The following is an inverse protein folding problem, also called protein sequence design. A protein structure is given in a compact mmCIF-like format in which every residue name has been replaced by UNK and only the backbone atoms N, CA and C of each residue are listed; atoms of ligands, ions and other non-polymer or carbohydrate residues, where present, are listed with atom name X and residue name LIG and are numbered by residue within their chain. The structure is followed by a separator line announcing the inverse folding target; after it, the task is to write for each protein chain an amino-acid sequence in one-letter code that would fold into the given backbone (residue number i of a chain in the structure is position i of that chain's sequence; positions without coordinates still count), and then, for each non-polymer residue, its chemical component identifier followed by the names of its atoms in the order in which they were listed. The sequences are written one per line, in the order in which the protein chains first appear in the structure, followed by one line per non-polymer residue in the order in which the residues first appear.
data_IF_823847880917
#
_entry.id   IF_823847880917
#
_cell.length_a   1.000
_cell.length_b   1.000
_cell.length_c   1.000
_cell.angle_alpha   90.00
_cell.angle_beta   90.00
_cell.angle_gamma   90.00
#
_symmetry.space_group_name_H-M   'P 1'
#
loop_
_entity.id
_entity.type
_entity.pdbx_description
1 polymer ?
#
# COMPACT_ATOMS: atom_id res chain seq x y z
N UNK A 1 5.85 -23.90 10.77
CA UNK A 1 5.30 -23.83 9.56
C UNK A 1 6.37 -23.20 9.34
N UNK A 2 7.13 -24.11 8.21
CA UNK A 2 8.40 -23.24 7.30
C UNK A 2 7.93 -22.71 6.33
N UNK A 3 7.93 -21.30 6.32
CA UNK A 3 7.26 -20.53 5.35
C UNK A 3 8.51 -20.58 3.97
N UNK A 4 8.00 -20.30 2.88
CA UNK A 4 9.15 -20.45 2.11
C UNK A 4 10.18 -19.81 2.36
N UNK A 5 11.14 -19.53 1.92
CA UNK A 5 12.48 -19.29 1.42
C UNK A 5 12.81 -17.76 2.28
N UNK A 6 13.54 -17.39 3.00
CA UNK A 6 13.24 -15.98 3.92
C UNK A 6 13.80 -15.09 2.37
N UNK A 7 13.32 -13.88 2.52
CA UNK A 7 13.82 -13.07 1.72
C UNK A 7 15.47 -12.67 1.93
N UNK A 8 16.32 -12.77 0.21
CA UNK A 8 17.96 -12.97 0.37
C UNK A 8 17.94 -11.46 -0.32
N UNK A 9 19.22 -10.64 0.52
CA UNK A 9 20.00 -9.50 -0.38
C UNK A 9 19.39 -7.89 0.35
N UNK A 10 19.40 -7.12 -0.49
CA UNK A 10 19.40 -5.57 0.05
C UNK A 10 17.86 -5.46 0.76
N UNK A 11 17.50 -4.70 2.26
CA UNK A 11 16.39 -4.49 2.70
C UNK A 11 16.20 -2.96 2.73
N UNK A 12 15.21 -2.35 2.85
CA UNK A 12 14.68 -1.09 3.03
C UNK A 12 13.68 -1.04 3.48
N UNK A 13 13.07 -0.09 4.48
CA UNK A 13 11.90 0.17 4.86
C UNK A 13 11.64 2.20 4.47
N UNK A 14 9.93 1.71 4.33
CA UNK A 14 10.05 3.36 3.64
C UNK A 14 8.62 3.39 4.61
N UNK A 15 8.20 4.72 6.03
CA UNK A 15 7.82 4.65 6.50
C UNK A 15 6.83 5.33 5.89
N UNK A 16 4.78 5.62 6.27
CA UNK A 16 3.98 6.13 6.22
C UNK A 16 4.03 7.57 5.51
N UNK A 17 5.23 8.43 5.78
CA UNK A 17 5.14 9.73 5.49
C UNK A 17 5.89 9.72 4.14
N UNK A 18 6.55 8.80 3.74
CA UNK A 18 7.10 9.04 2.36
C UNK A 18 6.81 9.50 0.91
N UNK A 19 5.31 9.32 0.70
CA UNK A 19 4.38 10.05 -0.30
C UNK A 19 4.40 12.12 0.17
N UNK A 20 4.59 12.19 1.39
CA UNK A 20 4.53 13.11 1.87
C UNK A 20 4.71 14.84 1.15
N UNK A 21 6.10 14.45 0.87
CA UNK A 21 7.28 14.83 -0.46
C UNK A 21 6.40 15.44 -1.59
N UNK A 22 5.18 14.48 -1.82
CA UNK A 22 5.27 14.51 -3.26
C UNK A 22 3.37 14.59 -3.02
N UNK A 23 2.65 15.32 -2.24
CA UNK A 23 1.61 15.74 -1.87
C UNK A 23 0.74 14.61 -1.23
N UNK A 24 1.20 13.44 -0.88
CA UNK A 24 0.39 12.60 0.23
C UNK A 24 0.24 13.49 1.79
N UNK A 25 -0.64 12.69 2.30
CA UNK A 25 -1.25 13.49 3.59
C UNK A 25 -0.29 12.20 4.57
N UNK A 26 0.15 13.14 5.98
CA UNK A 26 0.93 12.65 7.07
C UNK A 26 -0.66 11.87 8.16
N UNK A 27 -0.46 11.01 8.78
CA UNK A 27 -1.18 10.51 9.91
C UNK A 27 -1.97 11.58 9.94
N UNK A 28 -1.65 12.62 10.89
CA UNK A 28 -2.70 14.08 11.06
C UNK A 28 -3.61 14.57 10.36
N UNK A 29 -3.00 14.28 8.85
CA UNK A 29 -3.71 15.26 8.10
C UNK A 29 -4.56 14.55 7.48
N UNK A 30 -4.48 12.92 7.28
CA UNK A 30 -5.48 12.17 7.26
C UNK A 30 -6.42 11.86 7.79
N UNK A 31 -6.64 11.88 10.01
CA UNK A 31 -7.49 12.62 10.49
C UNK A 31 -8.29 13.51 10.31
N UNK A 32 -7.86 14.98 9.42
CA UNK A 32 -8.41 15.88 9.52
C UNK A 32 -9.30 15.87 7.89
N UNK A 33 -8.62 14.73 6.85
CA UNK A 33 -9.43 14.49 5.98
C UNK A 33 -10.50 13.53 6.26
N UNK A 34 -10.53 12.11 7.00
CA UNK A 34 -11.30 11.50 7.34
C UNK A 34 -12.50 12.47 7.92
N UNK A 35 -12.18 13.19 8.77
CA UNK A 35 -13.38 14.06 9.62
C UNK A 35 -14.28 14.66 8.97
N UNK A 36 -13.39 15.27 7.26
CA UNK A 36 -14.42 16.09 6.41
C UNK A 36 -15.23 15.15 5.74
N UNK A 37 -14.95 13.58 5.67
CA UNK A 37 -16.07 12.77 4.65
C UNK A 37 -17.16 12.75 5.20
N UNK A 38 -18.37 13.29 4.03
CA UNK A 38 -19.74 13.26 4.32
C UNK A 38 -20.08 12.19 5.41
N UNK A 39 -20.37 11.36 4.95
CA UNK A 39 -20.73 10.10 6.06
C UNK A 39 -20.10 10.42 7.96
N UNK A 40 -19.17 10.76 7.85
CA UNK A 40 -18.53 11.18 9.08
C UNK A 40 -19.20 12.31 9.49
N UNK A 41 -19.03 13.17 8.83
CA UNK A 41 -19.52 14.91 9.68
C UNK A 41 -20.75 14.54 9.70
N UNK A 42 -21.70 14.19 9.13
CA UNK A 42 -23.12 13.90 9.66
C UNK A 42 -23.07 12.92 10.73
N UNK A 43 -22.69 11.88 11.25
CA UNK A 43 -22.78 11.18 11.92
C UNK A 43 -21.84 11.34 13.50
N UNK A 44 -22.67 11.74 14.45
CA UNK A 44 -22.47 12.52 15.78
C UNK A 44 -21.37 11.31 16.34
N UNK A 45 -21.43 10.03 16.60
CA UNK A 45 -20.71 9.35 17.22
C UNK A 45 -19.36 9.00 15.92
N UNK A 46 -19.44 9.60 15.00
CA UNK A 46 -18.14 9.53 14.50
C UNK A 46 -17.30 10.84 14.80
N UNK A 47 -17.89 11.88 14.48
CA UNK A 47 -17.55 12.95 14.44
C UNK A 47 -16.49 13.01 16.22
N UNK A 48 -17.74 12.56 17.39
CA UNK A 48 -17.07 12.45 18.77
C UNK A 48 -16.03 11.83 18.84
N UNK A 49 -15.56 10.63 18.45
CA UNK A 49 -14.90 9.61 18.34
C UNK A 49 -13.17 10.23 18.02
N UNK A 50 -13.29 10.87 16.71
CA UNK A 50 -11.94 11.68 16.20
C UNK A 50 -11.96 13.38 16.86
N UNK A 51 -13.14 13.28 17.67
CA UNK A 51 -12.32 14.24 18.11
C UNK A 51 -11.61 14.40 19.92
N UNK A 52 -12.36 13.11 20.21
CA UNK A 52 -12.15 12.66 21.36
C UNK A 52 -10.34 12.49 21.55
N UNK A 53 -9.94 11.40 20.56
CA UNK A 53 -8.73 10.85 20.19
C UNK A 53 -7.72 11.22 19.74
N UNK A 54 -8.29 12.24 18.59
CA UNK A 54 -7.26 13.03 17.84
C UNK A 54 -6.91 12.41 16.64
N UNK A 55 -6.74 10.98 16.40
CA UNK A 55 -6.31 10.43 15.37
C UNK A 55 -7.19 9.14 14.77
N UNK A 56 -7.40 9.14 13.40
CA UNK A 56 -8.52 8.34 12.89
C UNK A 56 -8.61 6.84 13.08
N UNK A 57 -6.92 6.00 13.58
CA UNK A 57 -6.52 4.84 13.79
C UNK A 57 -7.24 4.65 15.23
N UNK A 58 -7.20 5.50 16.14
CA UNK A 58 -8.18 5.87 17.45
C UNK A 58 -9.18 5.72 17.22
N UNK A 59 -10.04 6.52 16.66
CA UNK A 59 -11.46 6.68 16.20
C UNK A 59 -11.75 5.33 16.02
N UNK A 60 -11.25 4.72 14.70
CA UNK A 60 -11.51 3.30 14.24
C UNK A 60 -11.40 2.08 15.30
N UNK A 61 -10.32 2.27 15.98
CA UNK A 61 -10.15 1.11 16.68
C UNK A 61 -11.69 1.59 17.98
N UNK A 62 -11.76 2.19 18.74
CA UNK A 62 -12.86 2.55 19.34
C UNK A 62 -14.31 2.15 19.01
N UNK A 63 -14.42 2.64 17.59
CA UNK A 63 -15.91 2.12 16.41
C UNK A 63 -15.88 0.47 16.66
N UNK A 64 -14.88 0.01 16.35
CA UNK A 64 -14.52 -1.77 16.21
C UNK A 64 -14.78 -2.38 17.75
N UNK A 65 -14.62 -1.50 18.56
CA UNK A 65 -14.97 -2.31 19.75
C UNK A 65 -16.45 -1.57 20.53
N UNK A 66 -16.69 -0.94 20.00
CA UNK A 66 -18.09 -0.29 20.64
C UNK A 66 -19.47 0.30 19.61
N UNK A 67 -18.92 0.09 18.31
CA UNK A 67 -20.21 0.50 17.24
C UNK A 67 -20.50 -1.49 16.94
N UNK A 68 -21.36 -1.36 15.63
CA UNK A 68 -22.27 -2.02 15.39
C UNK A 68 -21.47 -2.52 13.86
N UNK A 69 -21.16 -3.67 13.51
CA UNK A 69 -20.82 -4.04 11.96
C UNK A 69 -21.01 -3.09 10.69
N UNK A 70 -22.06 -2.16 10.97
CA UNK A 70 -22.28 -1.13 9.77
C UNK A 70 -21.85 0.45 10.27
N UNK A 71 -21.61 0.50 11.12
CA UNK A 71 -20.88 1.22 11.95
C UNK A 71 -19.14 1.02 11.52
N UNK A 72 -18.75 0.19 11.77
CA UNK A 72 -17.25 -0.05 11.40
C UNK A 72 -17.05 0.49 10.11
N UNK A 73 -17.97 -0.97 9.30
CA UNK A 73 -17.94 -0.59 7.39
C UNK A 73 -18.01 0.89 6.81
N UNK A 74 -18.79 1.63 7.52
CA UNK A 74 -18.86 3.02 7.24
C UNK A 74 -17.48 3.85 7.36
N UNK A 75 -17.33 3.53 8.56
CA UNK A 75 -15.66 4.24 8.74
C UNK A 75 -14.83 4.21 8.15
N UNK A 76 -14.45 2.14 8.10
CA UNK A 76 -13.50 2.22 7.13
C UNK A 76 -13.84 2.64 5.63
N UNK A 77 -15.17 2.90 4.97
CA UNK A 77 -15.01 3.02 3.61
C UNK A 77 -15.04 4.73 3.74
N UNK A 78 -14.69 5.13 4.67
CA UNK A 78 -14.60 6.86 4.94
C UNK A 78 -13.24 6.76 4.81
N UNK A 79 -12.25 6.14 5.36
CA UNK A 79 -10.60 6.22 5.35
C UNK A 79 -10.31 5.58 4.14
N UNK A 80 -10.39 4.78 3.50
CA UNK A 80 -10.09 3.82 2.82
C UNK A 80 -10.72 5.12 1.16
N UNK A 81 -12.17 5.93 1.03
CA UNK A 81 -12.03 7.08 0.52
C UNK A 81 -11.08 8.15 0.38
N UNK A 82 -10.70 8.75 1.85
CA UNK A 82 -9.58 9.33 1.77
C UNK A 82 -8.46 8.84 1.15
N UNK A 83 -7.78 7.70 1.23
CA UNK A 83 -6.59 7.01 0.59
C UNK A 83 -7.35 6.95 -0.74
N UNK A 84 -7.80 6.81 -1.69
CA UNK A 84 -8.49 6.77 -2.88
C UNK A 84 -8.47 8.51 -3.76
N UNK A 85 -9.02 9.46 -2.79
CA UNK A 85 -8.65 10.57 -3.13
C UNK A 85 -7.22 11.05 -3.11
N UNK A 86 -6.57 10.36 -2.42
CA UNK A 86 -5.08 10.73 -2.23
C UNK A 86 -4.38 10.13 -3.68
N UNK A 87 -4.21 9.01 -3.68
CA UNK A 87 -4.15 8.28 -4.76
C UNK A 87 -4.46 8.80 -6.21
N UNK A 88 -5.35 9.31 -6.08
CA UNK A 88 -6.16 10.45 -7.42
C UNK A 88 -5.32 11.42 -7.69
N UNK A 89 -4.90 12.18 -6.81
CA UNK A 89 -4.31 13.35 -6.50
C UNK A 89 -2.82 13.28 -6.98
N UNK A 90 -1.99 11.81 -6.43
CA UNK A 90 -0.96 11.29 -6.89
C UNK A 90 -0.48 10.55 -7.66
N UNK A 91 -1.03 10.02 -8.66
CA UNK A 91 -1.32 9.20 -9.82
C UNK A 91 -1.86 10.15 -11.06
N UNK A 92 -2.71 10.55 -10.66
CA UNK A 92 -3.67 11.92 -11.92
C UNK A 92 -2.19 12.20 -12.74
N UNK A 93 -2.47 11.71 -14.30
CA UNK A 93 -1.37 12.07 -15.04
C UNK A 93 -0.88 13.48 -15.84
N UNK A 94 -1.42 14.70 -14.67
CA UNK A 94 -0.82 15.46 -14.97
C UNK A 94 0.26 16.02 -14.60
N UNK A 95 1.27 15.68 -15.69
CA UNK A 95 2.85 15.65 -15.68
C UNK A 95 2.86 17.13 -15.21
N UNK A 96 2.39 18.28 -14.87
CA UNK A 96 3.04 19.47 -14.59
C UNK A 96 2.90 19.63 -13.03
N UNK A 97 2.84 18.93 -12.41
CA UNK A 97 2.40 18.72 -10.87
C UNK A 97 3.68 18.18 -10.14
N UNK A 98 4.59 17.46 -10.62
CA UNK A 98 5.60 16.97 -10.92
C UNK A 98 6.76 17.18 -11.75
N UNK A 99 7.87 18.22 -11.78
CA UNK A 99 9.15 18.29 -12.08
C UNK A 99 9.14 16.88 -12.96
N UNK A 100 9.70 16.44 -13.88
CA UNK A 100 10.13 15.52 -14.62
C UNK A 100 11.27 14.88 -13.63
N UNK A 101 12.21 15.85 -13.24
CA UNK A 101 13.78 15.74 -12.52
C UNK A 101 12.60 14.91 -11.36
N UNK A 102 12.20 15.33 -10.31
CA UNK A 102 11.84 14.58 -9.47
C UNK A 102 11.61 13.11 -9.52
N UNK A 103 10.57 12.88 -10.27
CA UNK A 103 10.12 11.89 -11.31
C UNK A 103 11.76 10.76 -11.34
N UNK A 104 12.62 11.31 -12.32
CA UNK A 104 14.02 10.48 -12.67
C UNK A 104 15.10 10.86 -11.73
N UNK A 105 14.73 11.48 -10.72
CA UNK A 105 15.75 11.50 -9.03
C UNK A 105 15.03 10.27 -8.48
N UNK A 106 13.89 10.25 -8.67
CA UNK A 106 13.15 9.03 -7.61
C UNK A 106 13.33 7.50 -8.39
N UNK A 107 13.74 7.56 -9.29
CA UNK A 107 14.01 6.51 -10.37
C UNK A 107 15.24 6.02 -9.96
N UNK A 108 16.43 7.20 -10.12
CA UNK A 108 17.48 6.75 -10.04
C UNK A 108 17.93 6.62 -8.49
N UNK A 109 17.64 7.22 -7.27
CA UNK A 109 17.28 6.60 -6.14
C UNK A 109 16.87 5.08 -6.17
N UNK A 110 16.09 4.65 -6.17
CA UNK A 110 15.85 3.23 -6.45
C UNK A 110 16.29 2.07 -7.06
N UNK A 111 16.91 2.73 -8.19
CA UNK A 111 17.52 2.41 -9.29
C UNK A 111 19.27 1.78 -8.76
N UNK A 112 19.97 3.26 -7.99
CA UNK A 112 21.13 3.11 -7.34
C UNK A 112 21.20 2.09 -5.74
N UNK A 113 19.40 2.21 -5.14
CA UNK A 113 19.59 1.56 -3.85
C UNK A 113 19.47 0.17 -4.44
N UNK A 114 19.32 -0.49 -5.24
CA UNK A 114 19.52 -1.37 -5.32
C UNK A 114 19.88 -2.11 -7.03
N UNK A 115 20.50 -1.66 -7.45
CA UNK A 115 21.45 -1.47 -9.01
C UNK A 115 22.29 -2.76 -8.36
N UNK A 116 23.12 -2.64 -7.72
CA UNK A 116 24.12 -3.51 -7.00
C UNK A 116 24.07 -5.07 -7.35
N UNK A 117 22.53 -5.16 -6.73
CA UNK A 117 22.01 -6.59 -5.92
C UNK A 117 21.72 -6.99 -7.78
N UNK A 118 21.21 -6.76 -8.98
CA UNK A 118 21.07 -7.60 -9.99
C UNK A 118 22.38 -7.41 -11.23
N UNK A 119 23.12 -6.44 -10.69
CA UNK A 119 24.47 -6.72 -11.92
C UNK A 119 25.23 -7.80 -11.35
N UNK A 120 25.47 -8.25 -10.25
CA UNK A 120 26.66 -9.61 -9.29
C UNK A 120 25.97 -10.93 -9.35
N UNK A 121 24.33 -10.91 -9.21
CA UNK A 121 24.44 -12.09 -8.70
C UNK A 121 22.63 -11.98 -8.69
N UNK A 122 22.21 -13.27 -10.35
CA UNK A 122 20.81 -13.33 -10.86
C UNK A 122 19.57 -14.05 -9.45
N UNK A 123 20.52 -14.43 -8.43
CA UNK A 123 19.60 -15.26 -7.47
C UNK A 123 19.33 -14.08 -6.36
N UNK A 124 19.62 -12.99 -6.03
CA UNK A 124 19.64 -11.71 -5.28
C UNK A 124 18.76 -11.05 -5.44
N UNK A 125 17.62 -11.35 -4.85
CA UNK A 125 16.31 -10.06 -5.01
C UNK A 125 16.70 -8.82 -3.90
N UNK A 126 16.00 -7.70 -4.10
CA UNK A 126 16.27 -6.80 -2.98
C UNK A 126 14.77 -6.64 -2.49
N UNK A 127 14.25 -6.05 -1.28
CA UNK A 127 13.15 -5.98 -0.90
C UNK A 127 13.00 -4.99 -0.25
N UNK A 128 11.94 -4.26 -0.48
CA UNK A 128 11.45 -2.60 -0.03
C UNK A 128 10.07 -3.25 0.42
N UNK A 129 9.91 -2.69 1.97
CA UNK A 129 9.17 -2.93 2.52
C UNK A 129 8.44 -1.47 2.93
N UNK A 130 7.13 -1.29 3.23
CA UNK A 130 6.57 0.19 3.03
C UNK A 130 5.54 0.47 4.43
N UNK A 131 5.11 1.00 5.06
CA UNK A 131 3.87 1.20 6.11
C UNK A 131 3.14 2.11 5.07
N UNK A 132 3.12 2.28 4.16
CA UNK A 132 2.31 3.09 3.27
C UNK A 132 1.03 2.11 2.75
N UNK A 133 0.05 3.08 2.70
CA UNK A 133 -1.33 2.31 2.61
C UNK A 133 -1.15 2.87 0.93
N UNK A 134 -1.18 4.07 0.87
CA UNK A 134 -0.82 4.96 -0.96
C UNK A 134 -0.43 3.75 -1.89
N UNK A 135 -0.96 4.21 -3.30
CA UNK A 135 -0.03 3.55 -4.06
C UNK A 135 0.41 4.48 -5.08
N UNK A 136 1.04 5.62 -4.48
CA UNK A 136 2.42 6.44 -5.30
C UNK A 136 3.69 6.14 -5.83
N UNK A 137 3.97 4.80 -4.76
CA UNK A 137 4.90 4.41 -4.87
C UNK A 137 4.88 3.16 -6.24
N UNK A 138 3.90 2.31 -6.37
CA UNK A 138 3.44 1.36 -7.28
C UNK A 138 3.22 2.23 -8.54
N UNK A 139 2.53 3.50 -8.91
CA UNK A 139 2.86 4.39 -9.74
C UNK A 139 3.84 5.00 -10.55
N UNK A 140 5.36 5.49 -9.64
CA UNK A 140 6.67 5.72 -9.80
C UNK A 140 7.06 4.54 -10.15
N UNK A 141 7.08 3.57 -9.60
CA UNK A 141 7.92 1.85 -10.25
C UNK A 141 7.57 1.82 -11.51
N UNK A 142 5.91 1.59 -12.08
CA UNK A 142 5.79 1.34 -13.09
C UNK A 142 5.94 2.24 -14.51
N UNK A 143 6.23 3.42 -13.58
CA UNK A 143 6.45 4.66 -14.85
C UNK A 143 7.95 4.77 -15.35
N UNK A 144 8.71 4.03 -14.06
CA UNK A 144 10.16 3.90 -14.08
C UNK A 144 10.62 3.38 -15.22
N UNK A 145 11.18 4.00 -16.76
CA UNK A 145 11.54 2.92 -18.13
C UNK A 145 12.79 2.22 -17.51
N UNK A 146 13.13 1.80 -16.32
CA UNK A 146 13.91 1.25 -16.44
C UNK A 146 14.13 -0.09 -16.26
N UNK A 147 15.33 -1.26 -16.13
CA UNK A 147 15.89 -2.07 -16.44
C UNK A 147 15.43 -3.28 -15.34
N UNK A 148 15.26 -2.69 -14.10
CA UNK A 148 15.07 -3.45 -12.88
C UNK A 148 13.33 -3.69 -13.08
N UNK A 149 13.16 -5.05 -12.76
CA UNK A 149 11.72 -5.87 -12.88
C UNK A 149 11.24 -5.63 -11.37
N UNK A 150 9.82 -5.00 -10.96
CA UNK A 150 9.71 -4.99 -9.64
C UNK A 150 8.60 -5.88 -9.77
N UNK A 151 7.76 -6.36 -8.19
CA UNK A 151 6.67 -7.32 -8.13
C UNK A 151 6.47 -6.73 -6.34
N UNK A 152 5.47 -7.84 -6.58
CA UNK A 152 4.33 -7.51 -5.24
C UNK A 152 4.32 -8.87 -5.18
N UNK A 153 5.35 -9.73 -4.02
CA UNK A 153 5.46 -11.44 -4.07
C UNK A 153 3.77 -11.57 -3.38
N UNK A 154 3.17 -12.70 -4.59
CA UNK A 154 2.11 -13.14 -4.36
C UNK A 154 0.70 -12.65 -5.25
N UNK A 155 1.12 -10.91 -5.22
CA UNK A 155 0.23 -10.37 -6.18
C UNK A 155 0.43 -10.62 -7.79
N UNK A 156 -0.25 -10.86 -8.97
CA UNK A 156 -0.53 -10.97 -10.16
C UNK A 156 -0.40 -9.84 -10.64
N UNK A 157 0.60 -9.37 -11.51
CA UNK A 157 0.98 -8.24 -12.24
C UNK A 157 -0.29 -7.56 -13.13
N UNK A 158 -1.02 -8.63 -13.64
CA UNK A 158 -1.87 -8.38 -14.23
C UNK A 158 -3.04 -7.48 -13.07
N UNK A 159 -3.06 -7.64 -12.47
CA UNK A 159 -3.71 -7.18 -11.11
C UNK A 159 -3.67 -5.96 -10.29
N UNK A 160 -2.92 -5.45 -11.09
CA UNK A 160 -2.16 -3.80 -10.55
C UNK A 160 -2.93 -2.48 -11.75
N UNK A 161 -3.08 -1.68 -11.01
CA UNK A 161 -3.99 -0.90 -11.64
C UNK A 161 -3.34 0.20 -12.58
N UNK A 162 -2.42 -0.03 -13.34
CA UNK A 162 -1.58 0.51 -14.48
C UNK A 162 -1.50 -0.48 -15.47
N UNK A 163 -1.27 -0.51 -16.66
CA UNK A 163 -1.30 -1.06 -17.78
C UNK A 163 -0.39 -0.36 -18.52
N UNK A 164 0.93 -1.42 -19.25
CA UNK A 164 2.00 -0.08 -20.09
C UNK A 164 1.47 -0.37 -21.69
N UNK A 165 0.61 0.25 -21.74
CA UNK A 165 0.05 1.05 -22.91
C UNK A 165 1.02 1.69 -23.44
N UNK A 166 1.67 1.42 -25.01
CA UNK A 166 2.53 2.18 -25.54
C UNK A 166 3.46 3.25 -24.87
N UNK A 167 4.18 2.81 -24.05
CA UNK A 167 4.90 3.56 -23.40
C UNK A 167 4.46 4.91 -22.85
N UNK A 168 3.06 4.86 -22.66
CA UNK A 168 2.93 5.59 -21.44
C UNK A 168 1.51 5.11 -20.55
N UNK A 169 1.79 4.90 -19.21
CA UNK A 169 1.20 4.03 -18.26
C UNK A 169 0.35 5.22 -17.72
N UNK A 170 -1.27 5.08 -18.27
CA UNK A 170 -2.25 6.10 -18.29
C UNK A 170 -2.80 5.01 -17.00
N UNK A 171 -3.13 6.18 -15.67
CA UNK A 171 -4.53 5.46 -15.05
C UNK A 171 -5.05 4.47 -15.92
N UNK A 172 -5.16 3.27 -15.68
CA UNK A 172 -6.44 2.42 -16.39
C UNK A 172 -7.84 3.37 -15.74
N UNK A 173 -8.67 3.22 -16.42
CA UNK A 173 -10.28 3.73 -16.40
C UNK A 173 -10.10 3.37 -15.00
N UNK A 174 -9.89 2.38 -14.17
CA UNK A 174 -9.89 1.86 -12.95
C UNK A 174 -9.21 2.50 -12.27
N UNK A 175 -8.66 3.06 -12.09
CA UNK A 175 -8.35 4.30 -10.51
C UNK A 175 -9.07 4.30 -9.66
N UNK A 176 -9.57 3.56 -8.54
CA UNK A 176 -10.04 2.83 -7.48
C UNK A 176 -10.48 1.71 -7.41
N UNK A 177 -10.43 0.84 -8.51
CA UNK A 177 -10.73 -0.11 -8.62
C UNK A 177 -10.18 -1.19 -7.20
N UNK A 178 -11.12 -2.22 -6.81
CA UNK A 178 -10.46 -3.30 -5.70
C UNK A 178 -9.65 -3.99 -6.97
N UNK A 179 -8.25 -4.34 -6.06
CA UNK A 179 -7.74 -5.59 -6.73
C UNK A 179 -7.78 -6.85 -5.77
N UNK A 180 -8.46 -8.01 -6.20
CA UNK A 180 -8.68 -9.13 -5.60
C UNK A 180 -7.46 -9.57 -5.22
N UNK A 181 -7.29 -10.21 -4.24
CA UNK A 181 -5.77 -10.58 -4.02
C UNK A 181 -6.21 -11.84 -3.59
N UNK A 182 -5.35 -12.90 -4.14
CA UNK A 182 -5.27 -14.01 -3.22
C UNK A 182 -4.49 -14.32 -1.76
N UNK A 183 -5.13 -14.26 -1.04
CA UNK A 183 -4.96 -14.42 0.25
C UNK A 183 -5.03 -15.77 1.08
N UNK A 184 -4.55 -16.73 0.21
CA UNK A 184 -4.59 -18.04 0.82
C UNK A 184 -3.30 -18.67 1.40
N UNK A 185 -3.00 -20.10 2.13
CA UNK A 185 -1.76 -20.25 2.43
C UNK A 185 -1.10 -21.29 1.44
N UNK A 186 -2.06 -21.62 0.51
CA UNK A 186 -1.00 -21.84 -0.53
C UNK A 186 -0.65 -21.08 -1.79
N UNK A 187 -1.69 -19.68 -1.34
CA UNK A 187 -0.87 -19.05 -2.44
C UNK A 187 0.50 -18.46 -1.71
N UNK A 188 0.65 -18.10 -0.53
CA UNK A 188 1.52 -17.68 0.35
C UNK A 188 2.74 -18.73 0.07
N UNK A 189 2.56 -20.30 0.00
CA UNK A 189 3.53 -20.96 -0.08
C UNK A 189 4.57 -21.08 -1.71
N UNK A 190 3.67 -20.43 -2.59
CA UNK A 190 3.88 -20.32 -3.73
C UNK A 190 4.69 -18.88 -3.76
N UNK A 191 5.29 -18.16 -3.03
CA UNK A 191 5.77 -16.80 -2.93
C UNK A 191 7.10 -16.82 -3.40
N UNK A 192 7.30 -16.54 -4.62
CA UNK A 192 9.01 -16.76 -4.69
C UNK A 192 9.62 -15.45 -4.21
N UNK A 193 10.38 -14.85 -3.68
CA UNK A 193 11.23 -14.31 -2.94
C UNK A 193 12.60 -13.80 -3.74
N UNK A 194 13.29 -14.98 -4.18
CA UNK A 194 14.53 -15.09 -4.93
C UNK A 194 14.76 -14.69 -6.36
N UNK A 195 14.52 -13.83 -7.12
CA UNK A 195 14.07 -14.02 -8.54
C UNK A 195 14.82 -12.78 -9.54
N UNK A 196 15.73 -11.97 -8.75
CA UNK A 196 16.42 -11.18 -9.57
C UNK A 196 15.69 -9.98 -9.46
N UNK A 197 14.57 -9.26 -8.72
CA UNK A 197 13.87 -8.28 -8.66
C UNK A 197 14.05 -7.77 -7.69
N UNK A 198 12.82 -6.50 -7.48
CA UNK A 198 12.27 -5.69 -6.27
C UNK A 198 11.52 -6.65 -6.01
N UNK A 199 11.36 -7.14 -4.75
CA UNK A 199 10.04 -7.28 -3.80
C UNK A 199 9.28 -6.08 -3.51
N UNK A 200 8.60 -5.43 -3.73
CA UNK A 200 7.88 -4.23 -3.23
C UNK A 200 6.85 -5.22 -2.08
N UNK A 201 7.05 -4.77 -1.07
CA UNK A 201 6.17 -5.08 0.00
C UNK A 201 5.51 -4.30 1.08
N UNK A 202 4.03 -4.57 1.59
CA UNK A 202 3.28 -3.43 1.79
C UNK A 202 2.86 -4.47 3.15
N UNK A 203 3.48 -4.00 4.07
CA UNK A 203 3.52 -4.30 5.80
C UNK A 203 1.72 -4.21 6.24
N UNK A 204 0.77 -3.44 5.76
CA UNK A 204 -0.66 -3.38 6.35
C UNK A 204 -1.24 -2.94 5.16
N UNK A 205 -1.29 -4.17 4.17
CA UNK A 205 -2.14 -3.90 2.89
C UNK A 205 -2.21 -2.71 2.36
N UNK A 206 -3.65 -2.49 1.42
CA UNK A 206 -3.75 -1.24 0.82
C UNK A 206 -4.81 -0.86 0.58
N UNK A 207 -5.30 0.42 0.44
CA UNK A 207 -6.60 0.70 0.55
C UNK A 207 -7.25 0.35 -0.82
N UNK A 208 -6.88 0.41 -1.72
CA UNK A 208 -7.06 -0.59 -2.84
C UNK A 208 -6.67 -2.31 -2.92
N UNK A 209 -6.76 -3.22 -1.76
CA UNK A 209 -6.52 -4.63 -1.58
C UNK A 209 -8.11 -5.36 -1.47
N UNK A 210 -8.55 -5.96 -1.80
CA UNK A 210 -9.13 -6.89 -0.97
C UNK A 210 -9.33 -8.33 -1.38
N UNK A 211 -9.89 -9.16 -0.89
CA UNK A 211 -9.72 -10.77 -0.52
C UNK A 211 -11.16 -10.77 -0.62
N UNK A 212 -11.65 -12.36 -0.57
CA UNK A 212 -13.15 -12.84 -0.44
C UNK A 212 -13.97 -12.23 1.21
N UNK A 213 -12.99 -12.31 2.13
CA UNK A 213 -13.46 -11.68 3.44
C UNK A 213 -13.59 -10.29 3.57
N UNK A 214 -13.59 -9.16 2.34
CA UNK A 214 -13.60 -8.10 2.25
C UNK A 214 -12.04 -7.39 2.23
N UNK A 215 -11.62 -6.09 2.70
CA UNK A 215 -10.84 -5.50 2.13
C UNK A 215 -9.68 -5.77 2.88
N UNK A 216 -8.38 -5.68 2.46
CA UNK A 216 -7.23 -6.07 3.00
C UNK A 216 -6.64 -4.75 3.11
N UNK A 217 -7.14 -3.80 4.39
CA UNK A 217 -6.29 -2.71 4.71
C UNK A 217 -6.55 -3.12 6.62
N UNK A 218 -4.99 -2.54 6.56
CA UNK A 218 -4.67 -2.97 8.23
C UNK A 218 -4.61 -1.68 8.84
N UNK A 219 -5.58 -0.70 9.29
CA UNK A 219 -5.49 0.92 10.07
C UNK A 219 -6.49 0.43 11.55
N UNK A 220 -5.36 1.27 12.28
CA UNK A 220 -5.85 0.87 13.43
C UNK A 220 -5.20 0.60 14.79
N UNK A 221 -5.69 0.28 15.86
CA UNK A 221 -4.75 -0.11 17.04
C UNK A 221 -4.22 -1.38 17.20
N UNK A 222 -5.48 -2.26 16.48
CA UNK A 222 -5.61 -3.43 17.08
C UNK A 222 -5.10 -4.49 15.56
N UNK A 223 -3.49 -4.09 15.15
CA UNK A 223 -2.98 -4.44 13.65
C UNK A 223 -2.63 -5.80 13.69
N UNK A 224 -2.47 -6.12 15.05
CA UNK A 224 -2.34 -7.73 15.09
C UNK A 224 -3.17 -8.71 15.07
N UNK A 225 -4.55 -8.60 15.69
CA UNK A 225 -5.27 -9.18 15.27
C UNK A 225 -6.38 -9.04 13.83
N UNK A 226 -5.58 -8.56 12.74
CA UNK A 226 -5.96 -8.09 11.69
C UNK A 226 -4.67 -8.61 10.99
N UNK A 227 -3.90 -8.68 11.01
CA UNK A 227 -2.64 -9.17 10.33
C UNK A 227 -2.91 -10.96 10.68
N UNK A 228 -3.12 -11.04 11.39
CA UNK A 228 -3.52 -12.76 11.70
C UNK A 228 -4.11 -13.44 11.00
N UNK A 229 -5.04 -12.62 11.05
CA UNK A 229 -6.23 -13.38 9.60
C UNK A 229 -6.05 -13.09 8.26
N UNK A 230 -5.04 -12.64 7.55
CA UNK A 230 -4.27 -12.66 6.32
C UNK A 230 -2.93 -13.60 5.88
N UNK A 231 -3.36 -14.82 5.59
CA UNK A 231 -1.87 -15.46 5.47
C UNK A 231 -0.86 -14.45 4.81
N UNK A 232 -1.41 -13.63 3.94
CA UNK A 232 -0.27 -12.83 2.78
C UNK A 232 0.46 -11.87 3.59
N UNK A 233 -0.73 -11.24 4.52
CA UNK A 233 0.10 -10.58 5.62
C UNK A 233 0.68 -10.70 6.88
N UNK A 234 0.84 -11.62 6.82
CA UNK A 234 1.24 -12.50 8.28
C UNK A 234 2.45 -13.04 7.05
N UNK A 235 2.47 -13.40 6.44
CA UNK A 235 3.87 -13.97 5.73
C UNK A 235 4.58 -12.58 5.18
N UNK A 236 4.81 -11.71 4.98
CA UNK A 236 4.87 -9.97 4.80
C UNK A 236 5.87 -9.47 6.45
N UNK A 237 4.96 -9.56 7.04
CA UNK A 237 5.31 -9.69 8.53
C UNK A 237 6.30 -10.52 8.95
N UNK A 238 6.02 -11.97 8.61
CA UNK A 238 7.09 -12.58 8.82
C UNK A 238 8.54 -12.45 8.07
N UNK A 239 8.71 -12.43 6.85
CA UNK A 239 9.42 -12.09 5.88
C UNK A 239 10.49 -10.45 6.26
N UNK A 240 9.74 -10.07 6.74
CA UNK A 240 10.31 -8.20 7.25
C UNK A 240 11.07 -8.99 8.45
N UNK A 241 10.68 -9.66 9.34
CA UNK A 241 11.47 -9.80 10.72
C UNK A 241 13.17 -10.58 10.25
#
# INVERSE_FOLDING_TARGET
MEIGTQPSGRTALLGAGFSKNFGGFLASEMTSKVFFEPGIKSNKLFADALREKYNYENALAQIRKEGNIEQVRQFEEAVANVYRKQNEQLCKPNLNRFDYKSFYNLQKFFDRLFRSTFHNDKNRSSNLFTLNQDSFLEFVIQNANGPTSYGIPGIKQESWHFQNGGGQLRPDQQLNKKILVEDSIDAVDKINWAHGTINYIKLHGSAEWKNEAGDLLVVGGDKQAFLSKSPLLTAYQTAFK
#
